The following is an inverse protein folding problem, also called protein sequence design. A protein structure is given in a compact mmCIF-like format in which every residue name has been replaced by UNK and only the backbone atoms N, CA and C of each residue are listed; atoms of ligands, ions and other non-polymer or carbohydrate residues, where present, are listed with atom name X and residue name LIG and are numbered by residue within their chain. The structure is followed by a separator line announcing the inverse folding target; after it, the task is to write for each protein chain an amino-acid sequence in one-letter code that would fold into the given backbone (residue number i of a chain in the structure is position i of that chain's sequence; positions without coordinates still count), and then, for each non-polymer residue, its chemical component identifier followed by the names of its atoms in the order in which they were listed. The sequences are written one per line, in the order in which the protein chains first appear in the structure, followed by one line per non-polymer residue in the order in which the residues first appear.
data_IF_052128528053
#
_entry.id   IF_052128528053
#
_cell.length_a   1.000
_cell.length_b   1.000
_cell.length_c   1.000
_cell.angle_alpha   90.00
_cell.angle_beta   90.00
_cell.angle_gamma   90.00
#
_symmetry.space_group_name_H-M   'P 1'
#
loop_
_entity.id
_entity.type
_entity.pdbx_description
1 polymer ?
#
# COMPACT_ATOMS: atom_id res chain seq x y z
N UNK A 1 -9.05 -25.60 28.91
CA UNK A 1 -10.87 -25.32 28.64
C UNK A 1 -11.11 -25.07 27.46
N UNK A 2 -12.04 -25.45 26.77
CA UNK A 2 -11.90 -25.00 25.68
C UNK A 2 -12.26 -23.57 24.92
N UNK A 3 -11.29 -23.07 24.17
CA UNK A 3 -10.94 -21.52 23.82
C UNK A 3 -12.74 -20.70 23.88
N UNK A 4 -13.61 -21.52 23.04
CA UNK A 4 -14.46 -20.91 22.84
C UNK A 4 -15.55 -20.86 24.19
N UNK A 5 -15.61 -21.89 24.99
CA UNK A 5 -16.32 -21.74 26.34
C UNK A 5 -15.68 -20.76 27.48
N UNK A 6 -14.37 -19.96 27.00
CA UNK A 6 -13.64 -19.32 27.83
C UNK A 6 -14.42 -18.03 27.48
N UNK A 7 -14.14 -17.84 26.39
CA UNK A 7 -14.80 -16.54 25.38
C UNK A 7 -16.10 -15.60 25.79
N UNK A 8 -17.20 -17.15 25.99
CA UNK A 8 -18.40 -17.27 26.18
C UNK A 8 -18.67 -16.56 27.73
N UNK A 9 -17.74 -16.97 28.49
CA UNK A 9 -17.66 -16.96 30.04
C UNK A 9 -16.93 -15.51 30.71
N UNK A 10 -15.86 -14.66 29.72
CA UNK A 10 -15.69 -13.52 29.79
C UNK A 10 -16.82 -12.55 29.09
N UNK A 11 -17.78 -12.59 28.19
CA UNK A 11 -18.95 -12.15 27.95
C UNK A 11 -20.04 -11.84 28.91
N UNK A 12 -20.12 -12.71 29.15
CA UNK A 12 -21.26 -13.17 30.36
C UNK A 12 -21.03 -12.36 31.71
N UNK A 13 -18.90 -12.59 32.06
CA UNK A 13 -18.98 -11.50 33.36
C UNK A 13 -19.13 -10.11 32.64
N UNK A 14 -18.73 -9.28 31.98
CA UNK A 14 -18.65 -8.13 30.76
C UNK A 14 -20.19 -7.61 31.10
N UNK A 15 -21.03 -8.32 31.02
CA UNK A 15 -22.37 -8.11 30.09
C UNK A 15 -22.97 -8.10 32.37
N UNK A 16 -22.28 -8.78 32.94
CA UNK A 16 -23.40 -8.72 34.76
C UNK A 16 -24.03 -9.69 34.45
N UNK A 17 -24.19 -10.77 33.71
CA UNK A 17 -25.06 -11.59 33.44
C UNK A 17 -24.78 -13.15 34.44
N UNK A 18 -23.55 -13.21 35.44
CA UNK A 18 -23.10 -14.06 36.38
C UNK A 18 -24.02 -13.62 37.67
N UNK A 19 -24.06 -14.84 38.35
CA UNK A 19 -24.13 -14.70 39.88
C UNK A 19 -23.03 -14.20 40.19
N UNK A 20 -23.32 -13.77 42.17
CA UNK A 20 -22.77 -13.35 42.45
C UNK A 20 -21.03 -14.76 43.30
N UNK A 21 -21.30 -15.97 43.40
CA UNK A 21 -20.83 -16.59 43.30
C UNK A 21 -19.94 -17.30 42.25
N UNK A 22 -20.79 -16.99 40.75
CA UNK A 22 -19.91 -17.25 39.48
C UNK A 22 -18.63 -16.53 39.30
N UNK A 23 -19.28 -14.99 39.35
CA UNK A 23 -18.34 -13.62 39.10
C UNK A 23 -17.14 -13.90 40.60
N UNK A 24 -17.17 -14.49 41.83
CA UNK A 24 -16.39 -14.57 42.47
C UNK A 24 -15.31 -15.51 42.14
N UNK A 25 -15.34 -17.23 41.58
CA UNK A 25 -14.81 -17.86 40.90
C UNK A 25 -14.49 -17.17 39.86
N UNK A 26 -14.91 -16.55 39.24
CA UNK A 26 -14.30 -16.13 38.02
C UNK A 26 -13.15 -15.09 38.21
N UNK A 27 -12.96 -14.21 39.11
CA UNK A 27 -12.15 -13.17 40.00
C UNK A 27 -10.91 -14.13 40.42
N UNK A 28 -11.12 -15.12 40.93
CA UNK A 28 -9.85 -15.80 41.69
C UNK A 28 -9.27 -16.76 40.49
N UNK A 29 -10.01 -16.97 39.43
CA UNK A 29 -9.52 -17.72 37.90
C UNK A 29 -8.56 -17.11 37.30
N UNK A 30 -9.16 -15.68 37.22
CA UNK A 30 -8.17 -14.30 36.80
C UNK A 30 -6.33 -14.46 37.30
N UNK A 31 -6.97 -14.50 39.08
CA UNK A 31 -5.95 -13.93 39.92
C UNK A 31 -4.84 -15.18 39.77
N UNK A 32 -4.96 -16.16 39.84
CA UNK A 32 -4.28 -17.31 39.61
C UNK A 32 -3.79 -17.75 38.47
N UNK A 33 -3.97 -17.43 37.40
CA UNK A 33 -3.96 -17.75 36.03
C UNK A 33 -3.60 -16.07 34.88
N UNK A 34 -2.42 -15.82 35.02
CA UNK A 34 -2.59 -14.87 34.40
C UNK A 34 -2.55 -14.90 32.59
N UNK A 35 -2.55 -16.01 32.02
CA UNK A 35 -2.73 -16.22 30.59
C UNK A 35 -4.59 -15.81 30.73
N UNK A 36 -5.10 -16.64 31.34
CA UNK A 36 -6.73 -16.11 31.40
C UNK A 36 -7.20 -14.80 31.51
N UNK A 37 -5.90 -13.85 32.34
CA UNK A 37 -6.18 -12.44 32.86
C UNK A 37 -5.91 -11.87 31.26
N UNK A 38 -4.72 -11.88 30.77
CA UNK A 38 -4.87 -11.58 29.63
C UNK A 38 -5.69 -11.57 28.64
N UNK A 39 -5.85 -12.80 28.51
CA UNK A 39 -6.95 -13.05 27.59
C UNK A 39 -8.63 -12.04 28.02
N UNK A 40 -8.94 -11.85 28.68
CA UNK A 40 -9.35 -11.23 29.47
C UNK A 40 -9.62 -9.48 29.03
N UNK A 41 -8.28 -9.25 29.74
CA UNK A 41 -7.98 -7.86 28.89
C UNK A 41 -7.64 -7.71 27.26
N UNK A 42 -7.37 -8.86 26.64
CA UNK A 42 -7.34 -8.62 24.96
C UNK A 42 -8.68 -8.06 24.70
N UNK A 43 -10.12 -9.17 24.89
CA UNK A 43 -11.12 -9.11 24.51
C UNK A 43 -11.99 -8.23 25.12
N UNK A 44 -11.18 -8.06 25.90
CA UNK A 44 -12.34 -6.30 26.59
C UNK A 44 -11.61 -5.10 25.37
N UNK A 45 -10.57 -5.28 24.97
CA UNK A 45 -9.97 -3.96 24.42
C UNK A 45 -10.05 -4.52 22.79
N UNK A 46 -10.74 -5.60 22.25
CA UNK A 46 -11.31 -5.24 21.09
C UNK A 46 -12.78 -4.94 21.28
N UNK A 47 -13.67 -5.39 22.12
CA UNK A 47 -14.84 -4.83 22.18
C UNK A 47 -15.15 -3.39 22.00
N UNK A 48 -14.17 -3.07 23.06
CA UNK A 48 -14.03 -1.37 23.03
C UNK A 48 -13.60 -0.90 21.41
N UNK A 49 -12.64 -1.54 20.75
CA UNK A 49 -12.50 -0.90 19.45
C UNK A 49 -13.27 -0.67 18.51
N UNK A 50 -14.00 -2.14 18.77
CA UNK A 50 -15.60 -2.55 17.65
C UNK A 50 -16.65 -1.15 17.85
N UNK A 51 -16.87 -1.21 19.58
CA UNK A 51 -18.10 -0.56 19.90
C UNK A 51 -17.40 0.78 19.30
N UNK A 52 -16.48 1.42 19.43
CA UNK A 52 -15.70 3.08 18.96
C UNK A 52 -15.92 2.64 17.33
N UNK A 53 -15.44 2.01 16.44
CA UNK A 53 -16.00 1.86 15.35
C UNK A 53 -17.38 2.13 14.97
N UNK A 54 -18.25 1.37 15.48
CA UNK A 54 -19.89 1.40 15.53
C UNK A 54 -20.10 2.88 16.06
N UNK A 55 -19.80 3.56 16.96
CA UNK A 55 -20.04 4.68 16.71
C UNK A 55 -19.92 5.65 15.84
N UNK A 56 -18.46 5.74 15.58
CA UNK A 56 -18.12 6.52 14.71
C UNK A 56 -18.81 6.69 13.43
N UNK A 57 -19.25 5.53 12.75
CA UNK A 57 -19.74 5.09 11.58
C UNK A 57 -21.52 5.47 11.65
N UNK A 58 -21.75 5.51 12.90
CA UNK A 58 -23.25 5.73 13.13
C UNK A 58 -23.18 7.37 13.44
N UNK A 59 -22.47 8.31 14.09
CA UNK A 59 -22.48 9.93 14.22
C UNK A 59 -22.40 10.03 12.59
N UNK A 60 -21.46 9.38 11.99
CA UNK A 60 -21.09 10.41 10.38
C UNK A 60 -22.48 9.76 9.71
N UNK A 61 -23.49 9.12 9.67
CA UNK A 61 -24.75 8.77 9.59
C UNK A 61 -25.31 10.10 9.62
N UNK A 62 -25.68 9.72 11.12
CA UNK A 62 -26.31 11.31 11.44
C UNK A 62 -25.94 12.46 11.18
N UNK A 63 -24.32 12.78 11.29
CA UNK A 63 -24.39 13.87 10.31
C UNK A 63 -24.58 14.50 8.79
N UNK A 64 -24.78 13.56 8.19
CA UNK A 64 -25.11 13.79 6.73
C UNK A 64 -26.60 13.95 6.92
N UNK A 65 -27.56 12.76 7.68
CA UNK A 65 -28.99 13.01 7.69
C UNK A 65 -29.39 14.42 8.15
N UNK A 66 -28.78 15.39 9.19
CA UNK A 66 -28.73 16.50 9.57
C UNK A 66 -28.24 17.59 8.43
N UNK A 67 -27.20 17.52 7.92
CA UNK A 67 -26.68 17.86 7.22
C UNK A 67 -27.45 18.34 6.10
N UNK A 68 -28.36 17.19 5.29
CA UNK A 68 -29.48 16.85 4.30
C UNK A 68 -30.54 17.84 5.01
N UNK A 69 -31.33 17.49 5.95
CA UNK A 69 -32.13 18.18 6.47
C UNK A 69 -32.28 19.48 6.63
N UNK A 70 -30.65 20.26 7.06
CA UNK A 70 -30.37 21.36 7.04
C UNK A 70 -30.57 22.20 6.19
N UNK A 71 -30.13 21.71 4.93
CA UNK A 71 -30.27 21.85 3.47
C UNK A 71 -31.90 22.08 2.42
N UNK A 72 -32.37 21.42 3.53
CA UNK A 72 -33.69 21.23 3.04
C UNK A 72 -34.88 22.38 3.26
N UNK A 73 -34.09 22.44 5.18
CA UNK A 73 -34.61 23.28 5.83
C UNK A 73 -34.54 25.07 5.37
N UNK A 74 -32.99 25.19 4.29
CA UNK A 74 -32.48 26.42 4.24
C UNK A 74 -31.89 27.00 4.64
N UNK A 75 -31.38 26.10 5.91
CA UNK A 75 -30.70 26.68 7.30
C UNK A 75 -29.40 27.11 6.52
N UNK A 76 -28.93 26.27 5.70
CA UNK A 76 -27.70 25.37 5.10
C UNK A 76 -27.24 26.07 3.74
N UNK A 77 -27.03 26.69 2.50
CA UNK A 77 -26.97 26.47 1.18
C UNK A 77 -25.83 25.51 0.63
N UNK A 78 -26.38 24.70 -0.35
CA UNK A 78 -25.16 23.72 -0.87
C UNK A 78 -24.06 24.16 -1.31
N UNK A 79 -22.96 23.69 -1.28
CA UNK A 79 -21.69 24.51 -1.26
C UNK A 79 -21.97 24.49 -3.23
N UNK A 80 -21.35 25.77 -3.39
CA UNK A 80 -21.31 26.28 -4.75
C UNK A 80 -20.37 25.38 -5.29
N UNK A 81 -20.67 24.08 -6.56
CA UNK A 81 -19.68 23.86 -7.37
C UNK A 81 -18.16 24.44 -7.89
N UNK A 82 -17.26 24.88 -7.44
CA UNK A 82 -16.57 25.32 -8.84
C UNK A 82 -15.97 24.96 -9.85
N UNK A 83 -15.87 25.31 -10.91
CA UNK A 83 -16.22 25.21 -12.40
C UNK A 83 -15.76 23.57 -12.64
N UNK A 84 -14.92 22.77 -12.43
CA UNK A 84 -14.65 21.20 -12.63
C UNK A 84 -15.72 20.27 -12.31
N UNK A 85 -16.27 20.85 -11.22
CA UNK A 85 -17.71 19.70 -10.31
C UNK A 85 -18.73 19.72 -11.17
N UNK A 86 -19.15 21.16 -11.70
CA UNK A 86 -20.55 21.74 -12.61
C UNK A 86 -20.05 20.88 -13.73
N UNK A 87 -19.28 20.67 -14.70
CA UNK A 87 -18.56 19.62 -15.70
C UNK A 87 -19.07 18.54 -15.95
N UNK A 88 -18.60 17.78 -14.83
CA UNK A 88 -18.97 16.46 -14.20
C UNK A 88 -20.20 16.32 -14.34
N UNK A 89 -21.15 17.34 -13.89
CA UNK A 89 -22.03 16.98 -13.43
C UNK A 89 -23.52 17.13 -14.58
N UNK A 90 -23.10 17.78 -15.30
CA UNK A 90 -23.63 18.62 -17.13
C UNK A 90 -23.23 17.32 -17.62
N UNK A 91 -22.14 17.00 -17.71
CA UNK A 91 -21.60 15.29 -18.16
C UNK A 91 -22.24 14.25 -18.14
N UNK A 92 -22.76 13.87 -16.67
CA UNK A 92 -23.34 12.94 -16.29
C UNK A 92 -24.97 12.83 -16.61
N UNK A 93 -25.57 13.98 -16.69
CA UNK A 93 -26.49 13.86 -17.04
C UNK A 93 -27.30 14.09 -18.73
N UNK A 94 -26.00 14.20 -19.31
CA UNK A 94 -25.94 14.63 -21.20
C UNK A 94 -24.95 12.98 -21.65
N UNK A 95 -24.76 12.95 -20.90
CA UNK A 95 -23.71 11.18 -21.52
C UNK A 95 -24.53 10.73 -22.44
N UNK A 96 -25.48 10.62 -22.80
CA UNK A 96 -26.24 9.50 -23.49
C UNK A 96 -26.44 10.24 -24.69
N UNK A 97 -26.95 11.42 -24.41
CA UNK A 97 -27.09 12.32 -25.68
C UNK A 97 -25.75 12.96 -26.59
N UNK A 98 -24.77 13.07 -25.70
CA UNK A 98 -23.36 13.23 -26.55
C UNK A 98 -22.77 12.05 -27.04
N UNK A 99 -22.96 10.74 -26.66
CA UNK A 99 -22.65 9.63 -27.26
C UNK A 99 -23.25 9.44 -28.40
N UNK A 100 -24.44 9.76 -28.17
CA UNK A 100 -25.40 9.06 -29.64
C UNK A 100 -24.88 10.30 -30.89
N UNK A 101 -24.68 12.05 -30.40
CA UNK A 101 -24.06 12.93 -31.50
C UNK A 101 -22.77 12.34 -31.73
N UNK A 102 -21.79 11.89 -30.90
CA UNK A 102 -20.42 11.09 -31.52
C UNK A 102 -20.60 10.25 -32.13
N UNK A 103 -21.46 9.23 -32.48
CA UNK A 103 -21.70 8.13 -32.95
C UNK A 103 -22.27 8.83 -34.32
N UNK A 104 -22.64 9.80 -34.41
CA UNK A 104 -23.71 10.17 -36.00
C UNK A 104 -22.08 10.56 -36.10
N UNK A 105 -21.68 11.46 -35.33
CA UNK A 105 -20.23 12.57 -36.36
C UNK A 105 -19.58 11.40 -36.80
N UNK A 106 -19.02 10.24 -36.16
CA UNK A 106 -18.03 8.93 -36.60
C UNK A 106 -18.42 8.19 -37.66
N UNK A 107 -20.08 7.90 -37.84
CA UNK A 107 -20.18 7.65 -39.09
C UNK A 107 -20.54 8.66 -40.47
N UNK A 108 -20.57 9.92 -40.04
CA UNK A 108 -20.96 11.05 -41.09
C UNK A 108 -19.24 11.57 -41.67
N UNK A 109 -18.34 10.90 -40.93
CA UNK A 109 -17.01 11.32 -41.23
C UNK A 109 -16.41 10.14 -41.88
N UNK A 110 -16.67 8.70 -41.72
CA UNK A 110 -16.28 7.64 -42.13
C UNK A 110 -16.96 7.43 -43.89
N UNK A 111 -18.07 8.14 -43.89
CA UNK A 111 -18.97 8.25 -44.79
C UNK A 111 -18.28 9.42 -45.83
N UNK A 112 -17.96 10.28 -45.53
CA UNK A 112 -17.36 11.44 -46.25
C UNK A 112 -15.53 11.05 -46.43
N UNK A 113 -14.98 10.80 -46.07
CA UNK A 113 -13.91 10.14 -46.10
C UNK A 113 -13.42 8.50 -47.02
N UNK A 114 -14.69 7.98 -47.17
CA UNK A 114 -14.96 6.66 -47.55
C UNK A 114 -15.08 7.26 -49.39
N UNK A 115 -15.91 7.86 -49.11
CA UNK A 115 -16.81 8.99 -50.65
C UNK A 115 -15.14 9.46 -51.35
N UNK A 116 -14.15 10.17 -50.45
CA UNK A 116 -12.93 10.79 -51.10
C UNK A 116 -12.47 9.62 -51.28
N UNK A 117 -11.97 8.73 -50.64
CA UNK A 117 -11.30 7.77 -50.74
C UNK A 117 -11.40 6.96 -52.37
N UNK A 118 -12.62 7.01 -53.16
CA UNK A 118 -13.15 6.25 -54.65
C UNK A 118 -12.67 7.34 -55.41
N UNK A 119 -12.75 8.57 -55.09
CA UNK A 119 -12.46 9.64 -56.44
C UNK A 119 -10.99 10.33 -56.26
N UNK A 120 -10.11 9.69 -55.26
CA UNK A 120 -8.55 9.67 -55.51
C UNK A 120 -7.75 8.62 -55.35
N UNK A 121 -7.64 8.18 -56.40
CA UNK A 121 -6.80 7.04 -56.88
C UNK A 121 -5.73 7.51 -56.81
N UNK A 122 -5.24 8.04 -56.02
CA UNK A 122 -3.25 8.12 -55.98
C UNK A 122 -2.04 7.97 -54.88
N UNK A 123 -2.12 6.34 -55.24
CA UNK A 123 -1.15 5.86 -53.68
C UNK A 123 -0.18 6.81 -53.00
N UNK A 124 -0.40 7.30 -52.24
CA UNK A 124 1.21 8.29 -51.71
C UNK A 124 1.67 6.91 -50.37
N UNK A 125 2.78 6.79 -50.99
CA UNK A 125 3.42 6.20 -49.64
C UNK A 125 3.36 6.30 -48.49
N UNK A 126 3.20 7.70 -48.14
CA UNK A 126 2.81 8.62 -46.85
C UNK A 126 1.79 8.13 -46.01
N UNK A 127 1.03 7.70 -46.74
CA UNK A 127 -0.19 7.50 -46.59
C UNK A 127 0.03 5.73 -45.70
N UNK A 128 0.52 5.14 -46.18
CA UNK A 128 0.53 3.41 -45.93
C UNK A 128 1.61 3.18 -44.91
N UNK A 129 2.35 4.50 -44.62
CA UNK A 129 3.68 4.71 -43.40
C UNK A 129 2.51 5.43 -42.11
N UNK A 130 1.81 6.54 -42.26
CA UNK A 130 0.37 6.80 -41.52
C UNK A 130 -0.54 5.73 -40.62
N UNK A 131 -1.05 4.91 -41.81
CA UNK A 131 -1.86 3.25 -41.59
C UNK A 131 -1.09 2.57 -40.77
N UNK A 132 -0.16 1.93 -41.01
CA UNK A 132 0.81 1.50 -39.91
C UNK A 132 0.93 1.79 -39.11
N UNK A 133 1.10 3.33 -38.53
CA UNK A 133 1.51 3.90 -37.41
C UNK A 133 0.15 3.93 -36.33
N UNK A 134 -0.85 4.00 -37.14
CA UNK A 134 -1.92 4.12 -36.34
C UNK A 134 -2.54 3.09 -36.00
N UNK A 135 -2.04 1.50 -37.06
CA UNK A 135 -2.49 0.48 -36.49
C UNK A 135 -2.24 0.02 -35.47
N UNK A 136 -0.10 0.61 -35.11
CA UNK A 136 0.41 -0.17 -34.00
C UNK A 136 0.38 0.57 -32.90
N UNK A 137 -0.20 2.20 -33.10
CA UNK A 137 -0.81 2.76 -31.92
C UNK A 137 -2.42 2.42 -31.39
N UNK A 138 -3.13 1.65 -32.33
CA UNK A 138 -4.37 1.39 -32.14
C UNK A 138 -3.60 0.33 -30.94
N UNK A 139 -3.10 -1.28 -31.49
CA UNK A 139 -2.52 -2.24 -31.09
C UNK A 139 -2.02 -2.01 -29.84
N UNK A 140 -1.32 -0.60 -29.22
CA UNK A 140 -0.76 -0.27 -27.69
C UNK A 140 -1.77 -0.24 -27.27
N UNK A 141 -2.60 0.83 -27.51
CA UNK A 141 -3.67 1.14 -26.66
C UNK A 141 -4.75 0.13 -26.44
N UNK A 142 -4.89 -0.31 -27.06
CA UNK A 142 -6.01 -1.57 -26.82
C UNK A 142 -5.64 -2.61 -25.69
N UNK A 143 -3.92 -2.96 -26.23
CA UNK A 143 -2.86 -3.47 -25.20
C UNK A 143 -3.12 -3.06 -23.27
N UNK A 144 -3.07 -1.67 -23.88
CA UNK A 144 -3.10 -1.21 -22.61
C UNK A 144 -4.76 -0.88 -22.05
N UNK A 145 -6.04 -0.57 -22.73
CA UNK A 145 -6.88 -0.73 -22.49
C UNK A 145 -7.42 -2.22 -21.80
N UNK A 146 -7.10 -3.05 -22.58
CA UNK A 146 -6.86 -4.75 -21.63
C UNK A 146 -6.00 -4.71 -20.51
N UNK A 147 -5.32 -4.09 -20.15
CA UNK A 147 -4.32 -4.49 -18.92
C UNK A 147 -4.94 -3.26 -17.97
N UNK A 148 -5.29 -2.39 -18.23
CA UNK A 148 -6.19 -1.78 -17.58
C UNK A 148 -7.36 -2.18 -16.70
N UNK A 149 -8.06 -2.58 -18.10
CA UNK A 149 -9.44 -3.70 -17.99
C UNK A 149 -9.02 -4.88 -16.79
N UNK A 150 -7.86 -5.59 -16.70
CA UNK A 150 -7.83 -6.58 -15.62
C UNK A 150 -7.15 -6.11 -14.74
N UNK A 151 -6.12 -4.88 -14.33
CA UNK A 151 -5.75 -4.39 -13.23
C UNK A 151 -7.22 -3.24 -12.04
N UNK A 152 -8.09 -3.25 -13.02
CA UNK A 152 -9.44 -2.98 -11.97
C UNK A 152 -10.00 -3.76 -11.91
N UNK A 153 -10.37 -4.86 -12.87
CA UNK A 153 -10.69 -6.20 -12.67
C UNK A 153 -10.16 -6.96 -11.51
N UNK A 154 -9.28 -6.85 -10.81
CA UNK A 154 -8.23 -7.51 -9.78
C UNK A 154 -8.93 -6.54 -8.61
N UNK A 155 -8.87 -5.12 -9.18
CA UNK A 155 -9.34 -4.39 -7.51
C UNK A 155 -10.66 -4.14 -7.60
N UNK A 156 -11.73 -4.69 -8.35
CA UNK A 156 -12.74 -5.05 -7.98
C UNK A 156 -13.51 -5.88 -7.78
N UNK A 157 -12.49 -7.22 -7.46
CA UNK A 157 -12.70 -8.53 -6.94
C UNK A 157 -11.95 -8.88 -5.36
N UNK A 158 -11.57 -7.52 -4.85
CA UNK A 158 -11.39 -7.50 -3.52
C UNK A 158 -12.74 -7.37 -2.82
N UNK A 159 -13.12 -8.21 -2.47
CA UNK A 159 -14.45 -8.08 -1.80
C UNK A 159 -14.03 -6.71 -0.37
N UNK A 160 -14.93 -5.90 -0.28
CA UNK A 160 -14.61 -4.61 0.41
C UNK A 160 -14.64 -4.68 1.87
N UNK A 161 -15.50 -6.11 2.18
CA UNK A 161 -14.78 -6.94 3.59
C UNK A 161 -13.82 -7.89 3.82
N UNK A 162 -13.06 -7.99 2.73
CA UNK A 162 -11.92 -8.88 2.85
C UNK A 162 -10.64 -8.80 3.85
N UNK A 163 -10.20 -9.36 4.37
CA UNK A 163 -9.31 -9.57 5.93
C UNK A 163 -8.11 -9.78 4.68
N UNK A 164 -6.94 -9.36 5.06
CA UNK A 164 -5.73 -9.27 4.33
C UNK A 164 -5.58 -10.47 5.05
N UNK A 165 -4.50 -11.40 4.09
CA UNK A 165 -3.73 -12.64 4.64
C UNK A 165 -2.96 -12.14 5.32
N UNK A 166 -2.29 -11.15 4.92
CA UNK A 166 -0.94 -10.75 5.34
C UNK A 166 -0.61 -9.30 5.33
N UNK A 167 0.07 -8.93 6.04
CA UNK A 167 0.52 -7.11 5.83
C UNK A 167 1.83 -6.78 6.35
N UNK A 168 2.74 -5.43 5.75
CA UNK A 168 3.57 -5.47 6.52
C UNK A 168 4.06 -3.94 5.61
N UNK A 169 5.29 -3.74 5.38
CA UNK A 169 5.70 -2.38 5.28
C UNK A 169 6.28 -2.75 3.55
N UNK A 170 6.25 -1.65 2.94
CA UNK A 170 7.26 -1.84 1.56
C UNK A 170 7.80 -0.18 1.18
N UNK A 171 9.20 -0.55 0.65
CA UNK A 171 10.03 0.88 0.08
C UNK A 171 9.78 1.25 -1.13
N UNK A 172 10.00 2.19 -2.23
CA UNK A 172 10.52 2.36 -3.12
C UNK A 172 11.90 1.81 -3.51
N UNK A 173 12.26 1.48 -4.77
CA UNK A 173 13.93 1.50 -4.89
C UNK A 173 14.32 2.11 -6.21
N UNK A 174 12.81 2.61 -6.94
CA UNK A 174 13.44 3.46 -7.91
C UNK A 174 12.40 4.29 -7.89
N UNK A 175 12.52 5.24 -9.10
CA UNK A 175 11.20 6.35 -9.14
C UNK A 175 10.33 6.20 -9.82
N UNK A 176 10.39 4.55 -10.60
CA UNK A 176 9.08 3.82 -11.88
C UNK A 176 8.32 3.24 -10.92
N UNK A 177 8.24 3.02 -9.46
CA UNK A 177 7.15 2.05 -8.44
C UNK A 177 7.91 0.63 -8.41
N UNK A 178 8.82 0.57 -7.94
CA UNK A 178 9.39 -0.49 -7.80
C UNK A 178 9.66 -0.42 -6.28
N UNK A 179 8.85 -1.69 -5.87
CA UNK A 179 8.86 -1.45 -4.22
C UNK A 179 9.80 -2.84 -3.80
N UNK A 180 10.48 -2.14 -2.81
CA UNK A 180 11.08 -3.83 -1.99
C UNK A 180 10.11 -3.83 -0.82
N UNK A 181 9.88 -5.13 -0.29
CA UNK A 181 9.39 -5.42 1.08
C UNK A 181 9.66 -6.72 1.41
N UNK A 182 9.66 -7.68 2.99
CA UNK A 182 9.78 -8.43 3.13
C UNK A 182 8.98 -10.03 2.57
N UNK A 183 9.76 -10.89 1.68
CA UNK A 183 8.96 -12.33 1.10
C UNK A 183 7.92 -12.67 1.96
N UNK A 184 7.97 -12.78 3.39
CA UNK A 184 7.04 -13.58 3.89
C UNK A 184 5.77 -12.35 4.22
N UNK A 185 5.59 -10.81 3.71
CA UNK A 185 4.62 -10.22 3.85
C UNK A 185 3.39 -10.44 2.75
N UNK A 186 4.45 -11.63 1.50
CA UNK A 186 3.63 -11.65 0.64
C UNK A 186 2.59 -13.15 0.47
N UNK A 187 1.80 -13.31 1.80
CA UNK A 187 0.72 -14.73 1.62
C UNK A 187 0.39 -15.05 0.48
N UNK A 188 -0.81 -13.81 -0.01
CA UNK A 188 -1.96 -14.10 -0.92
C UNK A 188 -1.58 -13.79 -2.74
N UNK A 189 -2.43 -13.81 -3.31
CA UNK A 189 -2.27 -13.25 -4.98
C UNK A 189 -1.97 -12.19 -5.16
N UNK A 190 -3.35 -10.96 -4.34
CA UNK A 190 -3.65 -10.00 -4.89
C UNK A 190 -2.76 -9.09 -3.89
N UNK A 191 -2.13 -8.22 -4.39
CA UNK A 191 -1.07 -7.25 -3.66
C UNK A 191 -1.61 -5.71 -3.82
N UNK A 192 -1.81 -4.91 -2.75
CA UNK A 192 -2.23 -3.65 -2.33
C UNK A 192 -1.21 -2.95 -1.94
N UNK A 193 -0.58 -2.04 -2.42
CA UNK A 193 0.03 -1.08 -2.20
C UNK A 193 0.04 0.28 -2.04
N UNK A 194 -0.41 0.62 -0.27
CA UNK A 194 -0.79 1.85 0.14
C UNK A 194 0.03 3.29 0.49
N UNK A 195 -0.29 4.05 -0.13
CA UNK A 195 0.76 5.29 0.60
C UNK A 195 0.04 6.03 1.54
N UNK A 196 0.38 6.98 2.08
CA UNK A 196 0.10 7.77 3.74
C UNK A 196 -0.52 8.49 3.37
N UNK A 197 -1.04 8.91 2.10
CA UNK A 197 -2.30 9.75 1.68
C UNK A 197 -3.38 8.76 1.57
N UNK A 198 -3.45 7.33 1.75
CA UNK A 198 -4.69 6.48 1.47
C UNK A 198 -4.69 5.65 -0.03
N UNK A 199 -4.08 6.75 -1.12
CA UNK A 199 -4.59 6.06 -2.52
C UNK A 199 -3.78 4.72 -2.07
N UNK A 200 -4.84 3.38 -2.79
CA UNK A 200 -4.14 2.17 -3.20
C UNK A 200 -3.61 1.48 -3.94
N UNK A 201 -2.89 1.00 -4.76
CA UNK A 201 -2.26 1.03 -5.74
C UNK A 201 -2.38 -0.88 -6.03
N UNK A 202 -2.68 -1.09 -7.08
CA UNK A 202 -2.30 -3.01 -7.52
C UNK A 202 -0.33 -3.18 -7.63
N UNK A 203 0.02 -3.99 -6.88
CA UNK A 203 1.32 -4.42 -7.39
C UNK A 203 1.38 -6.22 -7.97
N UNK A 204 2.55 -6.16 -8.88
CA UNK A 204 2.63 -7.04 -9.22
C UNK A 204 4.08 -8.26 -8.58
N UNK A 205 4.33 -9.33 -8.46
CA UNK A 205 5.60 -9.58 -7.70
C UNK A 205 6.11 -9.51 -9.09
N UNK A 206 7.56 -9.29 -8.53
CA UNK A 206 9.18 -9.25 -9.99
C UNK A 206 9.75 -10.54 -9.61
N UNK A 207 9.55 -10.62 -8.41
CA UNK A 207 10.93 -11.80 -7.55
C UNK A 207 10.43 -11.82 -6.28
N UNK A 208 10.85 -12.88 -5.92
CA UNK A 208 10.88 -12.86 -4.56
C UNK A 208 11.57 -14.41 -4.18
N UNK A 209 12.57 -13.66 -3.13
CA UNK A 209 13.91 -14.60 -2.31
C UNK A 209 13.06 -15.02 -1.34
N UNK A 210 12.77 -16.19 -0.83
CA UNK A 210 12.11 -17.10 0.39
C UNK A 210 13.53 -16.99 1.78
N UNK A 211 14.84 -17.31 0.66
CA UNK A 211 15.79 -17.37 1.52
C UNK A 211 16.38 -16.18 2.05
N UNK A 212 16.22 -14.85 1.67
CA UNK A 212 16.82 -14.26 2.09
C UNK A 212 15.65 -12.95 2.33
N UNK A 213 14.38 -14.02 2.44
CA UNK A 213 13.55 -13.00 3.29
C UNK A 213 13.09 -11.54 2.11
N UNK A 214 13.63 -11.16 1.02
CA UNK A 214 13.33 -10.26 -0.04
C UNK A 214 12.15 -10.15 -1.03
N UNK A 215 11.45 -9.65 -1.49
CA UNK A 215 10.52 -9.46 -2.48
C UNK A 215 10.57 -8.37 -3.20
N UNK A 216 10.87 -8.18 -4.64
CA UNK A 216 10.36 -7.17 -5.12
C UNK A 216 9.24 -6.58 -5.98
N UNK A 217 8.14 -5.61 -5.62
CA UNK A 217 7.08 -5.72 -6.24
C UNK A 217 6.69 -4.41 -7.31
N UNK A 218 6.27 -4.56 -8.21
CA UNK A 218 6.07 -3.26 -9.32
C UNK A 218 4.46 -3.06 -9.09
N UNK A 219 4.39 -1.72 -9.36
CA UNK A 219 3.28 -1.02 -8.73
C UNK A 219 2.69 -0.87 -10.31
N UNK A 220 1.58 -1.44 -11.10
CA UNK A 220 1.11 -1.50 -12.21
C UNK A 220 0.14 -0.82 -12.63
N UNK A 221 -0.02 0.40 -12.10
CA UNK A 221 -1.34 1.42 -11.73
C UNK A 221 -0.56 2.45 -12.89
N UNK A 222 -1.88 3.22 -13.33
CA UNK A 222 -1.77 4.09 -14.34
C UNK A 222 -1.71 5.62 -13.62
N UNK A 223 -2.74 5.46 -12.21
CA UNK A 223 -2.95 6.20 -11.20
C UNK A 223 -1.37 6.26 -10.36
N UNK A 224 -0.48 5.61 -10.24
CA UNK A 224 0.84 5.96 -9.78
C UNK A 224 1.47 6.53 -10.44
N UNK A 225 2.31 8.26 -9.87
CA UNK A 225 2.69 9.16 -10.42
C UNK A 225 4.17 8.68 -9.97
N UNK A 226 5.31 8.46 -11.46
CA UNK A 226 6.14 7.94 -11.46
C UNK A 226 7.18 9.42 -10.56
N UNK A 227 8.01 8.85 -10.21
CA UNK A 227 9.28 10.59 -9.34
C UNK A 227 10.32 9.97 -10.24
N UNK A 228 10.67 11.73 -10.62
CA UNK A 228 12.16 11.37 -11.58
C UNK A 228 13.36 10.65 -10.44
N UNK A 229 13.56 10.86 -9.36
CA UNK A 229 14.14 10.57 -8.26
C UNK A 229 13.66 10.49 -6.91
N UNK A 230 14.25 9.61 -5.93
CA UNK A 230 13.97 9.33 -4.94
C UNK A 230 14.43 10.24 -4.47
N UNK A 231 14.58 10.42 -2.67
CA UNK A 231 14.51 12.17 -1.94
C UNK A 231 16.30 11.01 -1.12
N UNK A 232 16.53 9.76 -0.78
CA UNK A 232 17.33 8.45 -0.16
C UNK A 232 18.15 7.75 -1.25
N UNK A 233 19.46 7.76 -0.66
CA UNK A 233 20.34 6.75 -1.27
C UNK A 233 19.93 5.56 -0.61
N UNK A 234 21.31 4.70 -1.64
CA UNK A 234 21.57 3.27 -0.44
C UNK A 234 23.12 3.12 -0.28
N UNK A 235 23.29 3.17 0.96
CA UNK A 235 24.65 2.23 1.45
C UNK A 235 25.22 1.25 1.81
N UNK A 236 26.13 0.31 1.55
CA UNK A 236 26.39 -0.87 1.69
C UNK A 236 27.01 -1.01 3.00
N UNK A 237 27.30 0.02 3.89
CA UNK A 237 28.06 -0.02 5.01
C UNK A 237 27.81 1.11 6.18
N UNK A 238 27.87 0.21 7.13
CA UNK A 238 27.21 1.19 8.56
C UNK A 238 27.98 0.73 9.46
N UNK A 239 28.69 1.63 10.27
CA UNK A 239 29.54 0.94 11.83
C UNK A 239 28.40 0.61 12.82
N UNK A 240 28.92 0.53 13.68
CA UNK A 240 28.29 -0.32 14.72
C UNK A 240 28.21 1.21 15.88
N UNK A 241 26.99 1.00 16.58
CA UNK A 241 26.16 2.22 17.27
C UNK A 241 26.15 3.19 16.43
N UNK A 242 26.42 3.32 15.06
CA UNK A 242 25.94 4.06 14.50
C UNK A 242 24.09 4.31 14.44
N UNK A 243 24.14 5.71 14.51
CA UNK A 243 22.26 5.68 14.89
C UNK A 243 21.78 5.41 13.64
N UNK A 244 20.39 4.80 13.39
CA UNK A 244 19.44 4.66 12.66
C UNK A 244 18.09 4.86 12.96
N UNK A 245 17.35 5.39 11.78
CA UNK A 245 15.37 4.77 11.60
C UNK A 245 15.17 4.48 11.03
N UNK A 246 13.80 4.21 11.03
CA UNK A 246 12.55 3.70 10.12
C UNK A 246 11.51 4.13 10.23
N UNK A 247 10.79 3.72 9.30
CA UNK A 247 9.33 4.56 8.75
C UNK A 247 8.77 3.11 8.68
N UNK A 248 7.60 2.44 8.64
CA UNK A 248 6.50 1.66 8.22
C UNK A 248 5.36 1.94 8.93
N UNK A 249 4.28 0.51 8.63
CA UNK A 249 2.99 0.55 8.87
C UNK A 249 2.80 -0.81 10.28
N UNK A 250 2.65 -0.43 11.24
CA UNK A 250 2.58 -1.34 12.22
C UNK A 250 0.91 -1.50 12.51
N UNK A 251 0.63 0.02 12.08
CA UNK A 251 -0.98 0.08 11.70
C UNK A 251 -1.24 1.00 10.44
N UNK A 252 -2.77 1.25 10.30
CA UNK A 252 -2.82 1.77 9.42
C UNK A 252 -2.30 3.50 8.78
N UNK A 253 -1.47 3.56 9.69
CA UNK A 253 -0.48 5.09 10.35
C UNK A 253 0.70 4.71 10.57
N UNK A 254 1.47 5.52 9.41
CA UNK A 254 2.78 5.19 9.35
C UNK A 254 3.47 5.72 10.57
N UNK A 255 4.82 4.90 11.19
CA UNK A 255 5.36 4.99 12.51
C UNK A 255 6.79 5.19 12.05
N UNK A 256 7.14 6.14 13.07
CA UNK A 256 8.49 6.61 13.18
C UNK A 256 9.50 5.70 14.41
N UNK A 257 9.96 4.82 13.71
CA UNK A 257 11.06 5.01 14.79
C UNK A 257 12.73 4.97 14.83
N UNK A 258 13.68 5.42 16.48
CA UNK A 258 15.15 5.47 15.61
C UNK A 258 15.71 4.47 16.96
N UNK A 259 16.65 4.47 16.74
CA UNK A 259 17.93 3.52 17.67
C UNK A 259 19.47 3.34 16.37
N UNK A 260 19.81 2.98 17.32
CA UNK A 260 21.01 2.36 16.48
C UNK A 260 21.52 1.04 16.23
N UNK A 261 22.73 0.70 15.39
CA UNK A 261 23.07 -0.18 15.33
C UNK A 261 23.69 -1.11 16.11
N UNK A 262 23.18 -2.12 16.81
CA UNK A 262 23.90 -2.87 18.08
C UNK A 262 24.87 -4.06 17.81
N UNK A 263 24.36 -4.62 16.21
CA UNK A 263 25.63 -5.72 16.46
C UNK A 263 25.59 -6.04 14.15
N UNK A 264 26.97 -6.11 14.16
CA UNK A 264 26.98 -6.24 12.51
C UNK A 264 26.93 -7.40 12.02
N UNK A 265 25.97 -8.37 12.67
CA UNK A 265 25.19 -9.90 12.78
C UNK A 265 24.08 -9.73 12.81
N UNK A 266 23.06 -10.63 12.46
CA UNK A 266 21.79 -11.31 13.03
C UNK A 266 21.87 -12.33 14.54
N UNK A 267 20.89 -12.63 14.31
CA UNK A 267 20.81 -14.06 15.41
C UNK A 267 21.86 -15.07 15.03
N UNK A 268 22.42 -15.71 16.36
CA UNK A 268 23.00 -16.75 15.94
C UNK A 268 24.57 -16.34 14.93
N UNK A 269 24.62 -15.09 14.81
CA UNK A 269 26.23 -14.62 14.18
C UNK A 269 25.68 -15.10 12.55
N UNK A 270 24.01 -14.62 12.37
CA UNK A 270 23.84 -14.48 11.04
C UNK A 270 24.41 -13.52 10.26
N UNK A 271 24.90 -13.34 8.60
CA UNK A 271 25.76 -12.24 8.51
C UNK A 271 24.61 -11.68 7.13
N UNK A 272 23.37 -11.88 7.02
CA UNK A 272 22.31 -11.67 6.01
C UNK A 272 22.14 -10.23 6.54
N UNK A 273 21.83 -10.08 8.02
CA UNK A 273 21.57 -9.29 8.90
C UNK A 273 21.92 -8.43 9.63
N UNK A 274 21.50 -7.42 10.27
CA UNK A 274 22.23 -6.54 11.37
C UNK A 274 21.30 -6.88 12.24
N UNK A 275 21.48 -6.56 13.83
CA UNK A 275 20.55 -5.87 14.64
C UNK A 275 20.77 -5.16 15.10
N UNK A 276 19.66 -4.68 14.98
CA UNK A 276 18.93 -2.77 15.59
C UNK A 276 18.65 -2.48 16.95
N UNK A 277 18.87 -1.97 17.73
CA UNK A 277 17.99 -1.45 18.83
C UNK A 277 17.15 -0.17 18.25
N UNK A 278 16.17 -0.73 18.04
CA UNK A 278 15.02 -0.11 17.79
C UNK A 278 13.60 -0.31 18.08
N UNK A 279 12.45 0.10 18.73
CA UNK A 279 11.21 -0.54 19.07
C UNK A 279 10.63 -0.79 17.33
N UNK A 280 10.35 -1.91 16.83
CA UNK A 280 9.60 -2.41 16.10
C UNK A 280 8.42 -3.54 16.43
N UNK A 281 7.28 -3.19 15.94
CA UNK A 281 6.02 -4.34 15.60
C UNK A 281 5.51 -5.14 14.81
N UNK A 282 4.51 -6.02 14.51
CA UNK A 282 4.39 -6.66 13.76
C UNK A 282 3.93 -5.69 12.74
N UNK A 283 4.19 -5.80 11.42
CA UNK A 283 3.67 -4.43 10.50
C UNK A 283 4.90 -3.68 9.88
N UNK A 284 6.08 -3.45 10.96
CA UNK A 284 7.30 -3.19 10.80
C UNK A 284 7.89 -3.56 9.66
N UNK A 285 7.45 -4.60 9.37
CA UNK A 285 8.58 -6.03 8.65
C UNK A 285 8.32 -5.77 6.96
N UNK A 286 9.39 -5.14 6.64
CA UNK A 286 9.88 -4.65 5.07
C UNK A 286 10.09 -3.31 5.10
N UNK A 287 10.24 -2.39 6.37
CA UNK A 287 10.24 -1.37 6.24
C UNK A 287 12.20 -0.67 5.73
N UNK A 288 12.11 0.53 5.49
CA UNK A 288 13.29 1.13 5.26
C UNK A 288 14.11 1.79 6.65
N UNK A 289 15.58 0.74 6.95
CA UNK A 289 16.48 1.19 8.06
C UNK A 289 17.46 2.44 6.95
N UNK A 290 17.29 2.89 7.60
CA UNK A 290 17.97 3.99 7.26
C UNK A 290 19.22 5.01 8.13
N UNK A 291 20.49 5.29 7.83
CA UNK A 291 21.20 5.84 8.43
C UNK A 291 21.11 7.41 9.00
N UNK A 292 21.92 7.67 9.35
CA UNK A 292 21.78 9.30 10.05
C UNK A 292 21.95 10.31 8.94
N UNK A 293 22.25 9.70 7.65
CA UNK A 293 22.61 10.65 6.23
C UNK A 293 20.91 10.51 5.57
N UNK A 294 20.19 9.29 6.32
CA UNK A 294 19.10 9.11 5.09
C UNK A 294 19.20 8.12 4.26
N UNK A 295 20.57 7.37 3.88
CA UNK A 295 20.95 6.62 3.22
C UNK A 295 20.09 5.12 3.74
N UNK A 296 19.49 4.48 3.14
CA UNK A 296 19.12 2.99 2.84
C UNK A 296 20.10 1.84 3.69
N UNK A 297 20.09 1.46 4.40
CA UNK A 297 21.31 0.52 4.95
C UNK A 297 20.90 -1.00 4.88
N UNK A 298 19.66 -1.33 5.30
CA UNK A 298 18.64 -2.29 5.30
C UNK A 298 17.44 -2.31 5.38
N UNK A 299 16.74 -3.43 5.40
CA UNK A 299 15.00 -3.70 5.02
C UNK A 299 14.82 -4.59 6.26
N UNK A 300 13.80 -3.92 7.33
CA UNK A 300 13.52 -4.38 8.37
C UNK A 300 12.51 -5.53 8.74
N UNK A 301 13.47 -6.87 9.40
CA UNK A 301 12.28 -7.93 9.55
C UNK A 301 12.10 -8.24 10.73
N UNK A 302 11.62 -9.33 10.84
CA UNK A 302 10.69 -9.93 12.18
C UNK A 302 11.65 -9.95 12.69
N UNK A 303 11.20 -10.14 14.25
CA UNK A 303 11.88 -10.08 15.54
C UNK A 303 12.06 -11.55 15.77
N UNK A 304 13.03 -12.05 16.70
CA UNK A 304 13.05 -13.35 17.36
C UNK A 304 12.61 -13.29 18.42
N UNK A 305 12.16 -14.84 18.43
CA UNK A 305 11.46 -14.74 20.39
C UNK A 305 11.98 -14.05 21.80
N UNK A 306 13.14 -13.17 21.49
CA UNK A 306 14.17 -12.60 22.07
C UNK A 306 13.58 -10.87 22.48
N UNK A 307 12.74 -10.54 21.01
CA UNK A 307 12.75 -8.91 21.17
C UNK A 307 13.40 -8.36 20.67
N UNK A 308 14.42 -8.97 20.08
CA UNK A 308 15.61 -8.29 19.34
C UNK A 308 15.00 -7.94 17.76
N UNK A 309 15.83 -6.98 17.23
CA UNK A 309 14.96 -6.34 15.81
C UNK A 309 16.31 -6.31 15.04
N UNK A 310 15.82 -7.12 13.52
CA UNK A 310 16.95 -7.73 12.84
C UNK A 310 16.63 -6.35 11.49
N UNK A 311 17.42 -5.97 10.73
CA UNK A 311 17.41 -5.55 9.20
C UNK A 311 18.42 -6.68 8.24
N UNK A 312 17.66 -7.05 7.47
CA UNK A 312 18.59 -7.44 5.86
C UNK A 312 19.61 -6.23 5.64
N UNK A 313 20.29 -7.08 5.34
CA UNK A 313 22.07 -5.66 4.66
C UNK A 313 21.05 -5.49 3.17
N UNK A 314 21.47 -4.16 3.20
CA UNK A 314 21.09 -3.18 1.61
C UNK A 314 21.76 -4.26 0.74
N UNK A 315 23.09 -4.69 1.15
CA UNK A 315 24.20 -5.51 0.08
C UNK A 315 23.08 -6.52 -1.01
N UNK A 316 21.96 -7.33 -0.27
CA UNK A 316 21.40 -8.33 -0.60
C UNK A 316 20.13 -7.08 -1.21
N UNK A 317 19.92 -6.04 -1.04
CA UNK A 317 18.75 -5.35 -2.11
C UNK A 317 19.56 -5.22 -3.82
N UNK A 318 20.71 -4.49 -3.67
CA UNK A 318 22.15 -4.54 -4.78
C UNK A 318 22.07 -6.46 -5.64
N UNK A 319 22.04 -7.25 -5.04
CA UNK A 319 21.91 -8.51 -5.48
C UNK A 319 20.64 -8.92 -6.33
N UNK A 320 19.77 -8.29 -5.11
CA UNK A 320 18.30 -8.96 -6.01
C UNK A 320 18.02 -8.36 -7.56
N UNK A 321 18.29 -7.22 -7.08
CA UNK A 321 18.48 -6.42 -8.28
C UNK A 321 18.93 -6.50 -9.44
N UNK A 322 20.44 -7.11 -9.34
CA UNK A 322 21.43 -7.29 -10.23
C UNK A 322 20.86 -8.78 -10.81
N UNK A 323 20.00 -9.56 -9.79
CA UNK A 323 19.55 -10.83 -10.27
C UNK A 323 18.27 -10.35 -11.38
N UNK A 324 17.85 -9.65 -10.86
CA UNK A 324 15.97 -9.16 -11.79
C UNK A 324 16.57 -8.27 -13.41
N UNK A 325 17.53 -8.05 -13.19
CA UNK A 325 17.64 -6.94 -14.59
C UNK A 325 18.45 -7.96 -15.71
N UNK A 326 18.84 -9.07 -15.47
CA UNK A 326 18.81 -10.48 -15.78
C UNK A 326 17.44 -10.79 -17.27
N UNK A 327 16.34 -10.35 -16.24
CA UNK A 327 15.02 -10.06 -16.51
C UNK A 327 15.06 -9.25 -17.92
N UNK A 328 14.59 -9.69 -18.94
CA UNK A 328 13.84 -8.30 -20.18
C UNK A 328 12.94 -7.17 -19.74
N UNK A 329 12.06 -7.73 -19.02
CA UNK A 329 11.15 -7.47 -18.85
C UNK A 329 11.24 -5.85 -17.54
N UNK A 330 12.81 -6.32 -16.13
CA UNK A 330 12.68 -5.49 -15.71
C UNK A 330 14.33 -4.89 -15.51
N UNK A 331 15.37 -4.77 -16.79
CA UNK A 331 16.53 -4.55 -16.74
C UNK A 331 16.74 -3.16 -16.74
N UNK A 332 15.74 -2.90 -16.55
CA UNK A 332 15.44 -0.80 -16.34
C UNK A 332 15.37 -0.14 -15.23
N UNK A 333 15.69 -0.98 -14.11
CA UNK A 333 15.94 -0.93 -12.65
C UNK A 333 17.24 -0.28 -12.69
N UNK A 334 17.02 0.82 -11.78
CA UNK A 334 18.19 1.56 -10.96
C UNK A 334 18.10 1.89 -9.71
N UNK A 335 18.82 1.14 -8.94
CA UNK A 335 19.19 2.04 -7.35
C UNK A 335 19.27 3.56 -7.47
N UNK A 336 18.65 4.80 -6.70
CA UNK A 336 19.10 5.62 -6.74
C UNK A 336 20.55 5.57 -6.20
N UNK A 337 21.36 6.47 -6.39
CA UNK A 337 23.01 6.60 -6.38
C UNK A 337 22.99 8.28 -5.64
N UNK A 338 21.63 9.43 -5.77
CA UNK A 338 21.62 10.59 -5.12
C UNK A 338 20.99 10.58 -3.94
N UNK A 339 21.54 11.22 -2.82
CA UNK A 339 20.54 11.34 -1.82
C UNK A 339 20.64 12.30 -1.59
N UNK A 340 18.90 13.46 -1.34
CA UNK A 340 18.86 15.17 -1.58
C UNK A 340 18.49 14.98 0.03
N UNK A 341 18.76 14.16 0.55
CA UNK A 341 18.63 14.57 2.14
C UNK A 341 19.15 14.11 3.12
N UNK A 342 20.69 13.87 2.50
CA UNK A 342 21.60 13.84 3.59
C UNK A 342 22.26 14.65 4.45
N UNK A 343 21.79 16.48 4.08
CA UNK A 343 22.25 17.00 5.12
C UNK A 343 20.69 17.91 5.91
N UNK A 344 19.57 17.69 5.93
CA UNK A 344 18.50 17.98 6.06
C UNK A 344 18.34 17.38 7.62
N UNK A 345 17.59 17.73 8.68
CA UNK A 345 17.66 17.36 9.68
C UNK A 345 16.17 16.47 9.85
N UNK A 346 16.35 15.62 10.73
CA UNK A 346 15.10 14.19 10.80
C UNK A 346 14.23 14.93 10.47
N UNK A 347 13.08 15.70 10.88
CA UNK A 347 12.26 15.94 10.74
C UNK A 347 12.05 16.07 9.31
N UNK A 348 12.48 16.75 8.50
CA UNK A 348 12.66 17.07 6.99
C UNK A 348 13.27 15.99 6.33
N UNK A 349 14.15 14.82 6.98
CA UNK A 349 14.37 13.63 6.12
C UNK A 349 13.21 12.54 6.08
N UNK A 350 12.48 12.57 7.55
CA UNK A 350 11.13 12.16 7.53
C UNK A 350 10.21 12.55 6.55
N UNK A 351 9.90 13.40 6.83
CA UNK A 351 8.72 14.50 4.94
C UNK A 351 8.93 14.02 4.49
N UNK A 352 10.35 13.91 3.69
CA UNK A 352 10.49 13.24 2.22
C UNK A 352 10.07 12.16 1.95
N UNK A 353 10.75 11.17 2.84
CA UNK A 353 10.41 9.70 2.92
C UNK A 353 9.84 9.17 2.78
N UNK A 354 8.68 9.88 4.12
CA UNK A 354 7.04 9.65 3.93
C UNK A 354 6.17 8.96 2.81
N UNK A 355 6.56 9.79 1.53
CA UNK A 355 5.99 9.63 0.21
C UNK A 355 6.80 8.24 -0.24
N UNK A 356 7.57 7.95 0.15
CA UNK A 356 8.22 6.94 -0.41
C UNK A 356 8.16 5.14 -0.14
N UNK A 357 7.37 5.31 1.24
CA UNK A 357 6.66 4.19 1.59
C UNK A 357 5.65 3.91 2.29
N UNK A 358 5.01 2.45 1.83
CA UNK A 358 4.06 1.99 1.49
C UNK A 358 3.49 0.81 2.83
N UNK A 359 2.31 1.20 2.89
CA UNK A 359 1.38 -0.54 3.38
C UNK A 359 1.37 -1.50 2.48
N UNK A 360 1.44 -2.22 2.14
CA UNK A 360 1.52 -3.54 1.79
C UNK A 360 0.56 -4.59 2.41
N UNK A 361 -0.45 -4.78 1.95
CA UNK A 361 -1.57 -5.93 2.07
C UNK A 361 -1.66 -6.78 1.02
N UNK A 362 -1.56 -8.22 1.70
CA UNK A 362 -1.83 -9.45 0.51
C UNK A 362 -3.78 -10.21 1.20
N UNK A 363 -4.37 -10.31 -0.49
CA UNK A 363 -5.10 -11.20 -0.07
C UNK A 363 -5.20 -12.33 -1.31
N UNK A 364 -6.08 -13.10 -0.92
CA UNK A 364 -6.44 -14.43 -1.54
C UNK A 364 -6.26 -14.73 -3.43
#
# INVERSE_FOLDING_TARGET
MDDILLLDTIERYKNGEMTSQESTFFEELRKNNPEIDQLVVEHNFFVAEVEKFGTQKSFKHTLHEVEAKMIDEGLISRPILTGGAKIVQVWSKYKRVVSLAAGIAGIVSVLTIGLASIFNKTTNPDIDKLSRKVENLEKGQNKTVNDLNEVKGKINKIDPNALPKSGGTGFLIDGKGYIITNAHVLKGKTIIASNTKGEQFVATICTKDIERDIAILKIEDNDFKPSATLPYGFSKKVNLAAPVFTMGFPKDEIVYGEGYLSSETGYKSDTLSYQIAISAEHGNSGSPVLNKHGDVIGILTDKSNGGAVFAIKSMYIFNAIDNLKNDTKHSSIKLSTTNSIKNLNREEQVKKVNNCVFLIKSYE
#
